data_IF_376206816315
#
_entry.id   IF_376206816315
#
_cell.length_a   1.000
_cell.length_b   1.000
_cell.length_c   1.000
_cell.angle_alpha   90.00
_cell.angle_beta   90.00
_cell.angle_gamma   90.00
#
_symmetry.space_group_name_H-M   'P 1'
#
loop_
_entity.id
_entity.type
_entity.pdbx_description
1 polymer ?
#
# COMPACT_ATOMS: atom_id res chain seq x y z
N UNK A 1 -29.31 22.68 43.47
CA UNK A 1 -28.39 21.18 43.96
C UNK A 1 -27.74 21.14 42.82
N UNK A 2 -26.93 21.86 41.85
CA UNK A 2 -25.80 21.49 41.07
C UNK A 2 -24.51 22.02 41.18
N UNK A 3 -24.21 21.43 41.92
CA UNK A 3 -22.70 20.94 41.76
C UNK A 3 -22.08 20.23 40.46
N UNK A 4 -22.15 20.67 39.52
CA UNK A 4 -21.31 20.14 38.59
C UNK A 4 -20.36 20.61 38.75
N UNK A 5 -18.58 20.03 38.78
CA UNK A 5 -17.40 20.43 38.78
C UNK A 5 -17.08 21.40 37.49
N UNK A 6 -16.60 22.34 37.61
CA UNK A 6 -15.93 23.17 36.75
C UNK A 6 -14.87 22.87 36.01
N UNK A 7 -14.29 22.02 37.03
CA UNK A 7 -12.77 21.15 36.85
C UNK A 7 -13.00 19.98 35.50
N UNK A 8 -13.86 19.75 35.55
CA UNK A 8 -14.56 18.44 34.65
C UNK A 8 -14.44 18.40 33.19
N UNK A 9 -15.24 19.29 33.15
CA UNK A 9 -15.43 20.65 31.84
C UNK A 9 -13.92 20.48 30.64
N UNK A 10 -13.07 21.13 30.97
CA UNK A 10 -11.80 20.82 29.86
C UNK A 10 -10.76 19.85 30.25
N UNK A 11 -10.95 18.98 31.22
CA UNK A 11 -10.34 17.74 31.40
C UNK A 11 -10.30 16.75 29.67
N UNK A 12 -12.25 16.84 30.03
CA UNK A 12 -12.53 15.75 28.81
C UNK A 12 -11.91 15.91 27.61
N UNK A 13 -12.09 17.29 26.63
CA UNK A 13 -11.15 17.37 25.80
C UNK A 13 -9.49 17.81 25.62
N UNK A 14 -9.22 17.89 26.72
CA UNK A 14 -7.54 17.17 26.79
C UNK A 14 -7.19 16.23 26.89
N UNK A 15 -7.71 14.67 27.74
CA UNK A 15 -7.68 13.84 27.06
C UNK A 15 -8.33 13.37 26.13
N UNK A 16 -9.33 13.49 25.33
CA UNK A 16 -9.58 13.34 23.96
C UNK A 16 -8.35 13.77 22.74
N UNK A 17 -8.13 14.65 23.39
CA UNK A 17 -7.21 15.25 22.33
C UNK A 17 -5.71 14.60 22.18
N UNK A 18 -5.38 14.08 23.72
CA UNK A 18 -4.23 13.14 23.70
C UNK A 18 -4.35 11.99 23.28
N UNK A 19 -5.43 11.42 23.45
CA UNK A 19 -6.14 10.09 22.85
C UNK A 19 -6.13 10.08 21.07
N UNK A 20 -6.39 11.00 20.95
CA UNK A 20 -6.78 11.83 19.59
C UNK A 20 -6.12 10.27 18.53
N UNK A 21 -4.97 10.37 18.16
CA UNK A 21 -4.48 9.63 17.34
C UNK A 21 -4.38 7.99 17.14
N UNK A 22 -4.23 7.57 18.62
CA UNK A 22 -4.48 6.25 19.09
C UNK A 22 -5.94 5.52 18.71
N UNK A 23 -7.41 6.62 18.89
CA UNK A 23 -8.25 6.38 18.28
C UNK A 23 -8.15 6.12 16.81
N UNK A 24 -7.79 7.30 16.37
CA UNK A 24 -7.74 7.13 15.14
C UNK A 24 -6.99 6.12 14.22
N UNK A 25 -5.71 5.69 14.35
CA UNK A 25 -5.25 4.16 14.55
C UNK A 25 -6.02 3.38 14.27
N UNK A 26 -7.05 3.10 15.34
CA UNK A 26 -8.07 1.41 15.59
C UNK A 26 -9.25 2.03 14.66
N UNK A 27 -9.96 3.33 14.56
CA UNK A 27 -10.82 2.90 13.39
C UNK A 27 -10.44 3.20 11.61
N UNK A 28 -9.06 3.20 11.91
CA UNK A 28 -8.42 2.84 10.73
C UNK A 28 -8.08 1.49 10.66
N UNK A 29 -7.74 0.38 11.64
CA UNK A 29 -7.81 -0.60 11.32
C UNK A 29 -8.96 -1.48 10.50
N UNK A 30 -10.24 -0.61 11.37
CA UNK A 30 -10.89 -1.29 11.47
C UNK A 30 -12.03 -1.09 9.71
N UNK A 31 -11.83 0.41 9.61
CA UNK A 31 -12.03 0.93 8.02
C UNK A 31 -11.03 -0.44 7.34
N UNK A 32 -10.12 -0.41 7.14
CA UNK A 32 -8.69 -1.74 6.11
C UNK A 32 -10.19 -3.14 6.18
N UNK A 33 -9.99 -3.17 7.29
CA UNK A 33 -10.38 -4.78 8.11
C UNK A 33 -11.74 -4.70 7.01
N UNK A 34 -13.10 -3.93 6.85
CA UNK A 34 -14.41 -4.19 6.70
C UNK A 34 -14.01 -3.75 5.53
N UNK A 35 -13.49 -2.96 4.57
CA UNK A 35 -13.56 -2.05 3.17
C UNK A 35 -12.48 -2.74 2.57
N UNK A 36 -11.66 -3.19 3.12
CA UNK A 36 -10.50 -4.14 2.23
C UNK A 36 -9.82 -3.27 1.04
N UNK A 37 -9.54 -1.49 1.46
CA UNK A 37 -8.54 -1.30 0.07
C UNK A 37 -7.68 -1.78 -0.11
N UNK A 38 -6.90 -2.95 0.77
CA UNK A 38 -5.97 -3.78 0.74
C UNK A 38 -5.90 -4.70 1.75
N UNK A 39 -4.98 -6.18 1.23
CA UNK A 39 -4.95 -7.34 2.63
C UNK A 39 -3.54 -7.45 2.71
N UNK A 40 -3.11 -8.53 3.19
CA UNK A 40 -1.70 -8.90 3.64
C UNK A 40 -1.51 -9.64 2.72
N UNK A 41 0.08 -9.00 1.93
CA UNK A 41 0.63 -9.77 0.39
C UNK A 41 0.24 -8.74 -0.61
N UNK A 42 -0.66 -7.74 -0.54
CA UNK A 42 -0.73 -6.80 -1.23
C UNK A 42 0.11 -5.97 -2.01
N UNK A 43 0.65 -5.90 -3.38
CA UNK A 43 1.64 -4.76 -3.48
C UNK A 43 0.80 -3.67 -3.17
N UNK A 44 1.32 -2.62 -2.48
CA UNK A 44 0.97 -1.34 -2.56
C UNK A 44 2.25 0.17 -2.60
N UNK A 45 1.61 0.97 -3.45
CA UNK A 45 2.57 2.21 -2.98
C UNK A 45 1.98 3.59 -2.22
N UNK A 46 2.85 3.93 -1.35
CA UNK A 46 2.03 4.97 -0.24
C UNK A 46 3.27 5.59 -0.08
N UNK A 47 2.99 6.35 -0.34
CA UNK A 47 4.06 7.85 -0.61
C UNK A 47 5.54 7.63 -1.35
N UNK A 48 5.23 7.25 -2.38
CA UNK A 48 6.17 6.91 -3.32
C UNK A 48 6.73 5.91 -2.93
N UNK A 49 6.65 5.34 -1.71
CA UNK A 49 7.44 3.92 -1.65
C UNK A 49 6.43 2.10 -1.82
N UNK A 50 6.93 1.55 -3.14
CA UNK A 50 6.51 0.91 -3.34
C UNK A 50 6.58 -0.33 -2.28
N UNK A 51 5.48 -1.13 -1.74
CA UNK A 51 5.69 -2.02 -0.92
C UNK A 51 4.64 -3.29 -0.89
N UNK A 52 5.37 -4.86 -0.27
CA UNK A 52 4.27 -5.63 0.34
C UNK A 52 3.54 -5.61 1.56
N UNK A 53 2.51 -5.51 1.83
CA UNK A 53 2.18 -5.50 3.01
C UNK A 53 2.33 -7.33 3.85
N UNK A 54 2.67 -6.95 4.94
CA UNK A 54 3.38 -8.18 5.74
C UNK A 54 1.87 -8.33 6.44
N UNK A 55 1.70 -7.58 7.55
CA UNK A 55 1.01 -7.74 8.37
C UNK A 55 0.32 -6.39 8.68
N UNK A 56 -0.68 -6.82 9.76
CA UNK A 56 -1.41 -5.53 10.11
C UNK A 56 -1.80 -5.62 11.59
N UNK A 57 -1.57 -4.69 11.99
CA UNK A 57 -2.17 -4.56 13.54
C UNK A 57 -2.91 -3.72 13.99
N UNK A 58 -3.09 -3.35 15.14
CA UNK A 58 -4.60 -2.65 15.84
C UNK A 58 -4.12 -1.09 15.68
N UNK A 59 -2.49 -0.71 15.71
CA UNK A 59 -2.25 0.54 15.46
C UNK A 59 -1.56 0.55 14.39
N UNK A 60 -0.95 -0.07 13.84
CA UNK A 60 0.07 -0.04 12.08
C UNK A 60 0.19 -1.47 11.87
N UNK A 61 0.60 -1.03 10.42
CA UNK A 61 0.74 -2.54 9.84
C UNK A 61 2.07 -2.13 8.93
N UNK A 62 2.49 -3.46 9.02
CA UNK A 62 4.09 -3.55 8.14
C UNK A 62 3.92 -3.96 7.08
N UNK A 63 5.47 -3.45 6.24
CA UNK A 63 5.39 -3.83 4.84
C UNK A 63 7.09 -4.08 4.44
N UNK A 64 7.35 -5.02 3.88
CA UNK A 64 8.47 -5.14 3.03
C UNK A 64 8.58 -3.99 1.71
N UNK A 65 9.65 -3.20 1.47
CA UNK A 65 9.99 -2.30 0.96
C UNK A 65 10.36 -2.81 -0.45
N UNK A 66 10.08 -2.70 -1.79
CA UNK A 66 10.39 -3.16 -3.12
C UNK A 66 11.14 -1.71 -3.49
N UNK A 67 12.31 -2.20 -3.94
CA UNK A 67 13.77 -1.09 -4.52
C UNK A 67 13.31 -1.16 -5.74
N UNK A 68 13.78 0.31 -6.55
CA UNK A 68 13.96 0.05 -7.43
C UNK A 68 15.26 -0.32 -8.42
N UNK A 69 16.45 -1.05 -7.33
CA UNK A 69 17.93 -1.17 -7.69
C UNK A 69 17.70 -2.46 -8.51
N UNK A 70 16.83 -3.19 -9.02
CA UNK A 70 16.96 -4.57 -10.08
C UNK A 70 15.79 -4.64 -10.72
N UNK A 71 15.42 -4.59 -12.25
CA UNK A 71 14.33 -5.09 -13.02
C UNK A 71 13.07 -5.44 -12.74
N UNK A 72 13.49 -6.18 -11.26
CA UNK A 72 12.54 -6.95 -10.31
C UNK A 72 12.00 -6.49 -9.76
N UNK A 73 10.79 -6.22 -8.85
CA UNK A 73 10.42 -6.01 -7.89
C UNK A 73 10.72 -7.12 -6.30
N UNK A 74 12.25 -7.16 -6.17
CA UNK A 74 12.76 -7.80 -5.21
C UNK A 74 12.54 -6.92 -3.74
N UNK A 75 12.10 -7.99 -2.59
CA UNK A 75 12.52 -6.98 -1.57
C UNK A 75 13.86 -6.69 -0.93
N UNK A 76 13.80 -5.33 -0.75
CA UNK A 76 14.70 -4.85 -0.50
C UNK A 76 15.18 -5.70 1.17
N UNK A 77 14.36 -5.58 1.63
CA UNK A 77 14.82 -6.35 3.29
C UNK A 77 14.97 -5.01 4.21
N UNK A 78 14.31 -3.92 3.59
CA UNK A 78 14.06 -2.92 4.88
C UNK A 78 12.00 -2.88 4.94
N UNK A 79 11.80 -3.22 6.68
CA UNK A 79 11.12 -3.65 6.91
C UNK A 79 10.57 -2.10 7.56
N UNK A 80 9.13 -1.65 7.24
CA UNK A 80 8.70 -0.37 7.34
C UNK A 80 7.27 -0.72 7.69
N UNK A 81 7.36 -0.27 9.14
CA UNK A 81 6.14 -0.07 9.81
C UNK A 81 5.73 1.53 9.57
N UNK A 82 3.75 1.61 9.31
CA UNK A 82 3.72 2.36 9.37
C UNK A 82 1.76 2.70 10.02
N UNK A 83 1.73 3.42 10.50
CA UNK A 83 0.63 3.74 11.56
C UNK A 83 -0.66 4.29 10.54
N UNK A 84 -2.05 3.17 11.13
CA UNK A 84 -2.63 2.97 10.22
C UNK A 84 -3.30 4.40 10.04
N UNK A 85 -3.56 5.16 10.95
CA UNK A 85 -4.00 6.62 10.47
C UNK A 85 -3.57 7.19 8.86
N UNK A 86 -2.38 6.94 8.66
CA UNK A 86 -1.82 7.27 7.91
C UNK A 86 -2.44 7.22 6.01
N UNK A 87 -3.82 6.05 6.40
CA UNK A 87 -4.83 6.07 5.19
C UNK A 87 -5.48 6.78 5.04
N UNK A 88 -5.73 7.60 5.91
CA UNK A 88 -6.66 8.62 5.62
C UNK A 88 -5.74 9.98 5.25
N UNK A 89 -4.39 10.30 5.38
CA UNK A 89 -3.91 11.14 4.74
C UNK A 89 -2.99 11.21 3.64
N UNK A 90 -3.15 9.72 3.04
CA UNK A 90 -2.45 9.85 1.78
C UNK A 90 -3.10 8.88 1.12
N UNK A 91 -3.08 8.96 -0.27
CA UNK A 91 -3.25 7.77 -1.42
C UNK A 91 -2.83 6.69 -1.32
N UNK A 92 -3.51 5.25 -1.31
CA UNK A 92 -2.97 4.53 -1.54
C UNK A 92 -3.17 3.86 -2.64
N UNK A 93 -2.33 3.15 -3.67
CA UNK A 93 -2.62 2.58 -4.86
C UNK A 93 -2.17 1.20 -4.57
N UNK A 94 -3.22 0.41 -4.58
CA UNK A 94 -3.08 -1.19 -4.39
C UNK A 94 -2.85 -1.82 -5.99
N UNK A 95 -1.92 -2.36 -6.54
CA UNK A 95 -1.10 -3.08 -7.55
C UNK A 95 -2.23 -4.39 -7.57
N UNK A 96 -2.46 -5.25 -6.73
CA UNK A 96 -2.83 -6.84 -6.72
C UNK A 96 -4.07 -6.49 -5.98
N UNK A 97 -5.20 -5.76 -6.14
CA UNK A 97 -6.62 -6.31 -5.40
C UNK A 97 -7.06 -7.08 -5.41
N UNK A 98 -7.10 -8.13 -7.03
CA UNK A 98 -7.89 -9.23 -6.71
C UNK A 98 -7.43 -10.07 -7.39
N UNK A 99 -6.15 -9.79 -8.13
CA UNK A 99 -5.16 -10.78 -9.12
C UNK A 99 -3.73 -10.81 -8.18
N UNK A 100 -2.62 -11.67 -7.65
CA UNK A 100 -1.24 -11.58 -7.30
C UNK A 100 -0.22 -11.27 -8.48
N UNK A 101 -1.19 -10.91 -9.55
CA UNK A 101 -0.09 -10.32 -10.51
C UNK A 101 -0.51 -9.01 -10.88
N UNK A 102 1.14 -8.24 -11.44
CA UNK A 102 1.11 -6.79 -11.83
C UNK A 102 1.08 -6.68 -12.76
N UNK A 103 0.39 -5.81 -13.89
CA UNK A 103 0.78 -5.69 -15.27
C UNK A 103 1.84 -5.11 -15.25
N UNK A 104 2.39 -5.51 -16.25
CA UNK A 104 4.33 -5.06 -16.86
C UNK A 104 3.86 -4.22 -18.20
N UNK A 105 4.15 -3.75 -18.49
CA UNK A 105 4.31 -2.70 -20.10
C UNK A 105 5.55 -2.90 -20.58
N UNK A 106 5.71 -3.37 -21.70
CA UNK A 106 7.51 -3.44 -22.32
C UNK A 106 6.94 -2.78 -23.77
N UNK A 107 7.58 -1.74 -23.81
CA UNK A 107 7.92 -1.11 -25.34
C UNK A 107 9.12 -1.46 -26.19
N UNK A 108 8.74 -1.97 -27.12
CA UNK A 108 9.70 -2.53 -27.90
C UNK A 108 10.28 -1.94 -29.11
N UNK A 109 11.09 -0.57 -29.22
CA UNK A 109 11.65 -0.14 -30.18
C UNK A 109 11.94 -1.29 -31.60
N UNK A 110 11.16 -1.17 -32.72
CA UNK A 110 11.31 -1.44 -34.11
C UNK A 110 11.88 -0.60 -34.77
N UNK A 111 12.50 -0.92 -36.13
CA UNK A 111 12.22 0.04 -37.50
C UNK A 111 10.98 0.25 -38.06
N UNK A 112 10.35 0.86 -38.74
CA UNK A 112 9.59 1.03 -39.41
C UNK A 112 9.83 0.07 -40.55
N UNK A 113 10.93 -0.27 -41.14
CA UNK A 113 10.64 -2.12 -42.12
C UNK A 113 10.54 -3.17 -41.60
N UNK A 114 10.32 -3.21 -39.89
CA UNK A 114 9.94 -4.31 -39.52
C UNK A 114 8.69 -4.65 -39.80
N UNK A 115 8.24 -5.81 -39.94
CA UNK A 115 6.81 -6.59 -39.83
C UNK A 115 6.47 -6.47 -38.07
N UNK A 116 5.51 -5.71 -38.35
CA UNK A 116 5.14 -5.72 -37.10
C UNK A 116 3.88 -6.93 -36.02
N UNK A 117 3.62 -7.68 -37.03
CA UNK A 117 2.87 -8.75 -36.58
C UNK A 117 4.32 -9.68 -36.02
N UNK A 118 5.03 -9.59 -36.37
CA UNK A 118 6.40 -10.76 -36.38
C UNK A 118 7.13 -10.16 -35.45
N UNK A 119 7.33 -8.60 -35.25
CA UNK A 119 7.72 -8.71 -34.19
C UNK A 119 7.13 -8.49 -32.58
N UNK A 120 6.03 -8.52 -32.77
CA UNK A 120 5.19 -8.76 -31.53
C UNK A 120 4.94 -10.22 -31.46
N UNK A 121 4.73 -11.02 -32.16
CA UNK A 121 4.83 -12.91 -32.22
C UNK A 121 6.00 -12.81 -31.12
N UNK A 122 7.39 -12.21 -31.82
CA UNK A 122 8.51 -13.00 -31.68
C UNK A 122 8.60 -12.16 -29.87
N UNK A 123 8.32 -11.44 -29.03
CA UNK A 123 7.85 -10.60 -28.39
C UNK A 123 7.15 -11.48 -26.86
N UNK A 124 6.07 -11.49 -27.95
CA UNK A 124 5.05 -12.41 -26.65
C UNK A 124 5.51 -13.47 -26.52
N UNK A 125 6.47 -14.22 -27.70
CA UNK A 125 7.27 -15.58 -27.12
C UNK A 125 7.70 -15.42 -26.15
N UNK A 126 9.19 -14.70 -26.30
CA UNK A 126 10.40 -13.67 -25.12
C UNK A 126 9.87 -14.02 -24.19
N UNK A 127 8.56 -12.70 -23.40
CA UNK A 127 7.73 -12.42 -22.39
C UNK A 127 6.77 -14.37 -22.12
N UNK A 128 6.98 -14.75 -22.93
CA UNK A 128 5.94 -16.03 -22.20
C UNK A 128 7.09 -16.75 -21.76
N UNK A 129 7.94 -17.02 -22.27
CA UNK A 129 9.56 -17.75 -21.77
C UNK A 129 10.10 -17.27 -20.65
N UNK A 130 9.95 -15.81 -19.72
CA UNK A 130 10.52 -14.83 -19.36
C UNK A 130 9.73 -15.00 -17.81
N UNK A 131 8.22 -15.21 -17.97
CA UNK A 131 7.46 -15.59 -17.03
C UNK A 131 6.84 -16.32 -16.73
N UNK A 132 6.62 -17.62 -17.72
CA UNK A 132 6.35 -18.96 -17.49
C UNK A 132 7.25 -19.88 -16.75
#
# INVERSE_FOLDING_TARGET
>A
MVLAYPILGPIIPFVALAAKYLIVDMVAYFYVSIRYPFYIGDLIDSNGITSRVIDMDILEFNRDELGDLVETLSPTGCYVSMLNRFIFSSTVYNYTPEDSFVMQEVDILASFEVNREEALRIAGKVAHEKYT
#
